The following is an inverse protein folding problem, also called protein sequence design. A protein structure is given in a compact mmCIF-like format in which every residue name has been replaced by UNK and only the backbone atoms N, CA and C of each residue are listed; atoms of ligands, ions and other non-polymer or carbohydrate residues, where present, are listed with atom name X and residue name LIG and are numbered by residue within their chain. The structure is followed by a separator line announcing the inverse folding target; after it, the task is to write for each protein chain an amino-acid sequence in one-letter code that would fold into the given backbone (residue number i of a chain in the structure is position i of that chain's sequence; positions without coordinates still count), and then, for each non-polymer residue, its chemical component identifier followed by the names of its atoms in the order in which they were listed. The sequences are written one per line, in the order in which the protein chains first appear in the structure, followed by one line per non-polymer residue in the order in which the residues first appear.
data_IF_040047844615
#
_entry.id   IF_040047844615
#
_cell.length_a   1.000
_cell.length_b   1.000
_cell.length_c   1.000
_cell.angle_alpha   90.00
_cell.angle_beta   90.00
_cell.angle_gamma   90.00
#
_symmetry.space_group_name_H-M   'P 1'
#
loop_
_entity.id
_entity.type
_entity.pdbx_description
1 polymer ?
#
# COMPACT_ATOMS: atom_id res chain seq x y z
N UNK A 1 7.79 7.27 4.64
CA UNK A 1 9.38 6.52 4.50
C UNK A 1 10.10 5.61 5.13
N UNK A 2 10.71 4.98 4.45
CA UNK A 2 11.47 3.62 4.89
C UNK A 2 13.00 4.21 5.15
N UNK A 3 12.94 3.39 6.56
CA UNK A 3 14.67 3.90 7.04
C UNK A 3 15.43 2.80 7.30
N UNK A 4 15.53 1.57 6.25
CA UNK A 4 16.04 0.03 5.51
C UNK A 4 16.48 0.28 4.33
N UNK A 5 15.91 0.83 3.43
CA UNK A 5 15.93 1.01 2.06
C UNK A 5 15.02 1.86 1.25
N UNK A 6 15.61 2.18 0.08
CA UNK A 6 14.72 3.03 -0.65
C UNK A 6 13.61 2.77 -1.28
N UNK A 7 12.30 2.92 -1.00
CA UNK A 7 11.37 2.22 -1.59
C UNK A 7 10.29 3.66 -2.89
N UNK A 8 10.74 2.79 -3.76
CA UNK A 8 9.98 3.37 -5.11
C UNK A 8 8.43 2.60 -5.27
N UNK A 9 7.07 4.01 -5.92
CA UNK A 9 5.82 2.82 -5.62
C UNK A 9 4.56 4.37 -5.87
N UNK A 10 3.60 3.49 -5.91
CA UNK A 10 2.98 4.23 -6.50
C UNK A 10 1.32 3.41 -5.79
N UNK A 11 0.39 4.68 -5.45
CA UNK A 11 -0.97 4.32 -4.74
C UNK A 11 -1.62 4.51 -5.52
N UNK A 12 -2.78 3.65 -5.40
CA UNK A 12 -4.14 3.40 -6.04
C UNK A 12 -4.87 3.53 -5.19
N UNK A 13 -6.18 4.12 -5.66
CA UNK A 13 -7.54 4.19 -5.11
C UNK A 13 -8.77 3.43 -6.13
N UNK A 14 -9.32 2.66 -5.49
CA UNK A 14 -10.55 2.02 -6.47
C UNK A 14 -11.54 2.60 -6.02
N UNK A 15 -12.84 3.34 -5.97
CA UNK A 15 -14.20 3.33 -5.85
C UNK A 15 -14.85 2.15 -6.54
N UNK A 16 -15.74 1.78 -5.12
CA UNK A 16 -16.25 0.90 -5.17
C UNK A 16 -17.83 1.06 -6.38
N UNK A 17 -18.31 2.08 -5.80
CA UNK A 17 -19.70 2.80 -5.86
C UNK A 17 -19.55 4.01 -6.66
N UNK A 18 -20.37 4.25 -7.53
CA UNK A 18 -19.77 5.53 -7.71
C UNK A 18 -21.26 6.64 -6.94
N UNK A 19 -21.16 8.35 -7.34
CA UNK A 19 -21.67 9.42 -5.80
C UNK A 19 -21.52 9.05 -4.41
N UNK A 20 -20.73 8.30 -4.29
CA UNK A 20 -19.70 8.43 -3.01
C UNK A 20 -18.53 9.53 -2.69
N UNK A 21 -18.45 10.53 -2.13
CA UNK A 21 -17.80 12.04 -2.00
C UNK A 21 -16.43 10.83 -2.25
N UNK A 22 -15.55 12.11 -2.42
CA UNK A 22 -13.60 11.23 -2.09
C UNK A 22 -13.15 12.03 -0.65
N UNK A 23 -13.64 11.87 0.73
CA UNK A 23 -13.40 11.92 1.28
C UNK A 23 -12.91 11.22 2.30
N UNK A 24 -12.39 12.10 3.72
CA UNK A 24 -12.17 11.11 5.25
C UNK A 24 -13.09 10.22 5.75
N UNK A 25 -14.11 10.73 5.21
CA UNK A 25 -15.40 9.92 6.06
C UNK A 25 -15.73 8.62 4.98
N UNK A 26 -14.84 8.23 4.38
CA UNK A 26 -14.57 6.40 4.69
C UNK A 26 -15.46 5.26 5.85
N UNK A 27 -14.96 6.04 6.86
CA UNK A 27 -15.74 5.08 7.71
C UNK A 27 -17.36 5.11 8.05
N UNK A 28 -18.02 6.26 7.41
CA UNK A 28 -19.38 6.50 7.55
C UNK A 28 -19.56 5.86 6.78
N UNK A 29 -19.17 5.20 5.31
CA UNK A 29 -19.47 4.61 4.35
C UNK A 29 -19.55 3.24 4.94
N UNK A 30 -20.87 2.21 4.83
CA UNK A 30 -20.61 0.86 4.83
C UNK A 30 -19.46 0.21 4.37
N UNK A 31 -19.06 -0.67 4.78
CA UNK A 31 -17.92 -1.68 4.74
C UNK A 31 -17.60 -1.73 3.12
N UNK A 32 -19.17 -2.60 3.25
CA UNK A 32 -18.82 -3.03 1.48
C UNK A 32 -18.83 -2.31 0.64
N UNK A 33 -19.07 -0.66 0.66
CA UNK A 33 -19.44 0.37 -0.38
C UNK A 33 -17.57 1.26 -0.36
N UNK A 34 -16.62 1.18 0.55
CA UNK A 34 -15.40 1.62 1.38
C UNK A 34 -14.82 1.09 -0.15
N UNK A 35 -13.58 2.42 -0.84
CA UNK A 35 -12.92 2.10 -1.27
C UNK A 35 -11.86 0.99 -0.98
N UNK A 36 -11.18 0.36 -2.50
CA UNK A 36 -10.19 -0.12 -2.24
C UNK A 36 -8.83 0.27 -2.46
N UNK A 37 -7.94 -0.28 -1.14
CA UNK A 37 -6.73 0.28 -1.40
C UNK A 37 -5.54 -0.46 -2.15
N UNK A 38 -4.99 0.17 -3.04
CA UNK A 38 -3.79 -0.35 -3.62
C UNK A 38 -2.34 0.45 -3.71
N UNK A 39 -1.35 -0.40 -3.55
CA UNK A 39 -0.11 0.17 -3.73
C UNK A 39 1.29 -0.54 -4.38
N UNK A 40 1.66 -0.54 -5.73
CA UNK A 40 2.73 -1.30 -6.03
C UNK A 40 3.88 -0.17 -5.84
N UNK A 41 5.04 -1.40 -5.47
CA UNK A 41 5.96 -0.91 -4.84
C UNK A 41 7.27 -1.65 -5.32
N UNK A 42 8.66 -1.25 -5.46
CA UNK A 42 9.82 -1.99 -6.02
C UNK A 42 10.42 -1.16 -4.50
N UNK A 43 11.73 -2.05 -4.43
CA UNK A 43 13.08 -1.81 -3.65
C UNK A 43 14.19 -2.75 -3.86
N UNK A 44 15.56 -2.34 -3.66
CA UNK A 44 16.11 -0.81 -3.66
C UNK A 44 15.45 0.10 -5.05
N UNK A 45 15.49 1.77 -4.68
CA UNK A 45 14.98 2.17 -6.29
C UNK A 45 15.95 2.19 -7.49
N UNK A 46 17.56 1.86 -7.10
CA UNK A 46 18.21 2.13 -8.17
C UNK A 46 18.87 0.66 -8.56
N UNK A 47 18.37 -0.29 -7.80
CA UNK A 47 19.11 -1.71 -8.21
C UNK A 47 18.21 -2.26 -7.74
N UNK A 48 16.86 -2.68 -7.95
CA UNK A 48 15.69 -3.42 -7.86
C UNK A 48 15.75 -4.77 -7.62
N UNK A 49 15.32 -5.60 -6.36
CA UNK A 49 15.84 -6.59 -5.67
C UNK A 49 14.43 -7.49 -5.91
N UNK A 50 13.26 -7.03 -5.27
CA UNK A 50 12.02 -6.94 -4.94
C UNK A 50 11.06 -6.22 -5.37
N UNK A 51 9.74 -6.98 -6.03
CA UNK A 51 8.41 -6.13 -6.00
C UNK A 51 7.00 -6.70 -5.31
N UNK A 52 6.45 -5.57 -4.92
CA UNK A 52 5.31 -5.78 -4.16
C UNK A 52 4.05 -5.61 -4.78
N UNK A 53 3.14 -6.01 -4.64
CA UNK A 53 1.56 -5.39 -5.15
C UNK A 53 0.65 -5.62 -3.85
N UNK A 54 0.11 -4.67 -3.34
CA UNK A 54 -0.75 -5.11 -2.22
C UNK A 54 -2.03 -4.49 -2.98
N UNK A 55 -3.11 -5.06 -2.26
CA UNK A 55 -4.18 -4.71 -2.21
C UNK A 55 -5.05 -4.87 -0.75
N UNK A 56 -5.46 -4.41 -1.01
CA UNK A 56 -6.73 -4.09 0.44
C UNK A 56 -8.15 -3.99 0.22
N UNK A 57 -8.86 -5.35 0.12
CA UNK A 57 -10.61 -4.88 -0.26
C UNK A 57 -11.20 -3.84 1.19
N UNK A 58 -11.33 -3.33 0.64
CA UNK A 58 -12.62 -2.17 1.51
C UNK A 58 -11.36 -1.01 2.49
N UNK A 59 -9.99 -1.07 2.25
CA UNK A 59 -8.89 -0.55 2.69
C UNK A 59 -8.76 0.66 2.89
N UNK A 60 -9.86 1.76 1.71
CA UNK A 60 -9.73 2.87 1.52
C UNK A 60 -8.34 3.17 0.76
N UNK A 61 -7.82 4.37 1.00
CA UNK A 61 -7.34 5.46 0.34
C UNK A 61 -6.15 3.97 0.63
N UNK A 62 -5.48 4.08 -0.64
CA UNK A 62 -3.90 3.20 -1.28
C UNK A 62 -2.69 3.64 -0.01
N UNK A 63 -2.85 4.89 0.34
CA UNK A 63 -1.21 5.43 1.19
C UNK A 63 -1.88 5.38 2.98
N UNK A 64 -3.20 4.93 2.97
CA UNK A 64 -3.41 4.66 4.37
C UNK A 64 -3.71 3.27 4.62
N UNK A 65 -3.39 2.29 4.01
CA UNK A 65 -3.81 1.04 3.95
C UNK A 65 -2.74 0.24 3.24
N UNK A 66 -2.74 0.17 2.02
CA UNK A 66 -1.78 -0.96 1.02
C UNK A 66 -0.13 -0.64 1.14
N UNK A 67 -0.01 0.91 1.44
CA UNK A 67 1.41 1.23 1.24
C UNK A 67 2.42 1.26 2.38
N UNK A 68 1.08 0.98 3.79
CA UNK A 68 2.23 0.67 4.87
C UNK A 68 2.58 -0.94 5.09
N UNK A 69 1.30 -1.64 4.68
CA UNK A 69 2.05 -3.29 4.41
C UNK A 69 2.71 -3.94 3.28
N UNK A 70 2.89 -2.63 2.42
CA UNK A 70 4.22 -3.21 1.50
C UNK A 70 5.54 -2.71 2.26
N UNK A 71 5.21 -1.39 3.36
CA UNK A 71 6.73 -1.34 3.68
C UNK A 71 7.39 -2.32 4.53
N UNK A 72 6.30 -2.68 5.36
CA UNK A 72 6.25 -3.93 6.36
C UNK A 72 6.82 -4.96 5.51
N UNK A 73 6.59 -5.44 4.30
CA UNK A 73 6.82 -6.58 3.84
C UNK A 73 8.30 -6.70 3.21
N UNK A 74 8.84 -5.32 2.33
CA UNK A 74 9.70 -4.95 1.73
C UNK A 74 10.84 -5.04 3.30
N UNK A 75 9.98 -4.35 4.24
CA UNK A 75 11.67 -4.26 5.55
C UNK A 75 11.32 -5.27 5.98
N UNK A 76 10.47 -6.11 6.30
CA UNK A 76 11.12 -7.85 6.57
C UNK A 76 12.05 -8.37 5.58
N UNK A 77 11.79 -8.71 4.01
CA UNK A 77 12.71 -9.37 3.28
C UNK A 77 14.11 -8.67 3.69
N UNK A 78 14.72 -7.13 3.45
CA UNK A 78 15.51 -6.88 3.49
C UNK A 78 16.11 -7.56 5.15
N UNK A 79 15.43 -7.45 6.09
CA UNK A 79 16.07 -7.91 7.56
C UNK A 79 16.32 -9.16 7.54
N UNK A 80 15.81 -10.21 6.70
CA UNK A 80 16.00 -11.47 6.28
C UNK A 80 17.20 -12.01 5.99
N UNK A 81 17.68 -11.12 4.79
CA UNK A 81 18.65 -11.14 4.28
C UNK A 81 20.26 -10.98 4.71
N UNK A 82 19.93 -9.85 6.15
CA UNK A 82 21.14 -9.85 7.20
C UNK A 82 21.35 -10.67 8.12
N UNK A 83 20.38 -11.59 7.97
CA UNK A 83 20.41 -12.71 9.33
C UNK A 83 21.26 -13.97 8.61
N UNK A 84 21.36 -14.22 7.66
CA UNK A 84 22.84 -15.06 6.69
C UNK A 84 24.10 -13.96 6.73
#
# INVERSE_FOLDING_TARGET
RSNIVAIGGKTGTTQVIGGVPDDKEQYNVPEKFRDHAWFVAFAPENDTQIVVSVFVEHGGHGSSSAAHIAKRIIGTYYKSLEKI
#
